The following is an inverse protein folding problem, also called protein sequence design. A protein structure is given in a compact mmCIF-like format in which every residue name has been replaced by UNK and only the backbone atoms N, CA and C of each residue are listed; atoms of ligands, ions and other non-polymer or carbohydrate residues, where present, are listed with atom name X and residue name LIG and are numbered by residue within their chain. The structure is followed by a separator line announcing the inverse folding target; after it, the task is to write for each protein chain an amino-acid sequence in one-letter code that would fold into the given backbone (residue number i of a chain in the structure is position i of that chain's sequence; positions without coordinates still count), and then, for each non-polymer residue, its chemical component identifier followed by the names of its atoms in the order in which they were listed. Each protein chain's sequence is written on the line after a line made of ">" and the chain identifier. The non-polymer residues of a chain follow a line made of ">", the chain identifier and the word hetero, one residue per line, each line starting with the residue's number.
data_IF_570339928682
#
_entry.id   IF_570339928682
#
_cell.length_a   1.000
_cell.length_b   1.000
_cell.length_c   1.000
_cell.angle_alpha   90.00
_cell.angle_beta   90.00
_cell.angle_gamma   90.00
#
_symmetry.space_group_name_H-M   'P 1'
#
loop_
_entity.id
_entity.type
_entity.pdbx_description
1 polymer ?
#
# COMPACT_ATOMS: atom_id res chain seq x y z
N UNK A 1 29.09 -12.94 -0.91
CA UNK A 1 27.43 -13.10 -0.56
C UNK A 1 27.03 -12.48 -1.24
N UNK A 2 26.16 -12.66 -2.25
CA UNK A 2 24.84 -12.32 -3.10
C UNK A 2 23.73 -11.65 -2.43
N UNK A 3 23.23 -10.06 -1.80
CA UNK A 3 21.84 -10.38 -1.24
C UNK A 3 20.67 -10.98 -2.20
N UNK A 4 20.31 -11.63 -1.64
CA UNK A 4 18.97 -12.13 -2.05
C UNK A 4 18.12 -11.38 -2.28
N UNK A 5 18.19 -10.13 -3.36
CA UNK A 5 17.05 -9.40 -3.47
C UNK A 5 15.65 -10.46 -3.86
N UNK A 6 14.81 -10.92 -3.53
CA UNK A 6 13.55 -11.23 -3.39
C UNK A 6 12.56 -10.45 -3.88
N UNK A 7 12.19 -10.72 -5.18
CA UNK A 7 11.35 -9.87 -6.01
C UNK A 7 9.76 -9.61 -5.62
N UNK A 8 10.05 -9.24 -4.01
CA UNK A 8 8.77 -8.84 -3.63
C UNK A 8 7.82 -7.74 -5.01
N UNK A 9 7.29 -8.58 -5.54
CA UNK A 9 5.75 -8.11 -6.31
C UNK A 9 5.19 -6.92 -5.17
N UNK A 10 5.30 -5.93 -5.51
CA UNK A 10 4.44 -4.99 -4.71
C UNK A 10 2.96 -5.46 -4.97
N UNK A 11 2.15 -5.71 -4.10
CA UNK A 11 0.60 -5.74 -4.36
C UNK A 11 0.18 -4.01 -4.39
N UNK A 12 -0.77 -4.27 -4.89
CA UNK A 12 -1.67 -2.66 -4.67
C UNK A 12 -1.77 -2.84 -2.90
N UNK A 13 -1.75 -2.06 -2.53
CA UNK A 13 -2.66 -1.64 -1.23
C UNK A 13 -3.98 -1.08 -1.75
N UNK A 14 -4.78 -2.39 -1.72
CA UNK A 14 -5.98 -2.01 -1.49
C UNK A 14 -7.27 -1.90 -0.62
N UNK A 15 -7.02 -0.36 -0.38
CA UNK A 15 -8.23 -0.04 0.63
C UNK A 15 -9.17 0.45 0.01
N UNK A 16 -9.99 -0.34 0.38
CA UNK A 16 -11.45 -0.02 0.62
C UNK A 16 -12.25 0.68 1.40
N UNK A 17 -12.17 2.40 1.07
CA UNK A 17 -12.59 3.15 2.18
C UNK A 17 -14.03 3.98 1.99
N UNK A 18 -14.11 3.26 0.51
CA UNK A 18 -15.50 4.29 0.10
C UNK A 18 -16.91 3.81 0.53
N UNK A 19 -17.54 2.25 0.83
CA UNK A 19 -19.13 1.74 1.97
C UNK A 19 -18.64 2.26 2.89
N UNK A 20 -17.84 2.60 3.29
CA UNK A 20 -17.87 3.40 5.36
C UNK A 20 -18.14 4.66 5.00
N UNK A 21 -17.70 5.15 3.80
CA UNK A 21 -17.50 6.97 3.53
C UNK A 21 -19.11 7.30 3.24
N UNK A 22 -19.42 6.17 2.22
CA UNK A 22 -21.12 6.41 1.92
C UNK A 22 -22.15 6.41 3.28
N UNK A 23 -21.86 5.04 3.72
CA UNK A 23 -22.61 4.93 5.15
C UNK A 23 -22.19 5.89 5.77
N UNK A 24 -21.45 6.43 6.51
CA UNK A 24 -21.17 7.49 7.07
C UNK A 24 -22.55 8.80 6.59
N UNK A 25 -22.21 8.95 5.52
CA UNK A 25 -22.57 10.24 4.64
C UNK A 25 -24.32 10.03 4.62
N UNK A 26 -24.66 8.68 4.12
CA UNK A 26 -26.14 8.17 4.52
C UNK A 26 -26.83 8.36 6.11
N UNK A 27 -25.77 8.38 6.97
CA UNK A 27 -26.67 8.07 8.42
C UNK A 27 -26.76 9.59 8.84
N UNK A 28 -25.62 10.49 8.54
CA UNK A 28 -26.10 11.89 8.13
C UNK A 28 -27.46 12.59 8.01
N UNK A 29 -27.65 12.19 6.52
CA UNK A 29 -28.94 12.98 5.94
C UNK A 29 -30.29 12.13 6.51
N UNK A 30 -30.10 10.77 7.00
CA UNK A 30 -31.71 10.72 7.83
C UNK A 30 -31.86 11.63 8.86
N UNK A 31 -33.50 10.94 8.79
CA UNK A 31 -34.36 11.96 9.37
C UNK A 31 -34.38 10.85 10.78
N UNK A 32 -34.11 11.20 11.68
CA UNK A 32 -34.90 10.36 13.02
C UNK A 32 -36.22 10.74 13.08
N UNK A 33 -36.78 9.44 13.44
CA UNK A 33 -38.34 9.32 14.04
C UNK A 33 -38.69 9.71 15.29
N UNK A 34 -37.66 9.45 16.34
CA UNK A 34 -37.69 9.65 17.34
C UNK A 34 -36.00 10.12 18.09
N UNK A 35 -36.08 10.41 19.42
CA UNK A 35 -34.69 10.73 20.35
C UNK A 35 -34.09 9.69 20.58
N UNK A 36 -35.09 7.86 20.40
CA UNK A 36 -34.03 6.90 21.01
C UNK A 36 -33.27 6.37 19.35
N UNK A 37 -34.26 6.71 18.28
CA UNK A 37 -33.28 6.28 17.09
C UNK A 37 -32.86 7.23 16.54
N UNK A 38 -32.79 8.39 17.39
CA UNK A 38 -31.33 9.43 16.68
C UNK A 38 -30.14 9.06 17.68
N UNK A 39 -30.32 8.41 19.15
CA UNK A 39 -29.48 8.11 19.71
C UNK A 39 -28.42 7.07 19.06
N UNK A 40 -29.01 6.18 18.79
CA UNK A 40 -28.73 4.59 17.80
C UNK A 40 -28.17 5.26 16.53
N UNK A 41 -28.76 5.92 16.13
CA UNK A 41 -28.17 6.59 14.43
C UNK A 41 -26.85 7.17 15.07
N UNK A 42 -26.67 7.79 16.03
CA UNK A 42 -25.33 8.85 16.45
C UNK A 42 -24.33 8.03 16.59
N UNK A 43 -24.80 6.50 17.93
CA UNK A 43 -23.57 5.73 18.10
C UNK A 43 -23.09 5.20 16.83
N UNK A 44 -24.29 4.22 15.93
CA UNK A 44 -23.64 3.43 15.04
C UNK A 44 -22.88 4.57 13.76
N UNK A 45 -23.41 5.69 13.50
CA UNK A 45 -22.49 6.26 12.63
C UNK A 45 -20.91 7.29 13.50
N UNK A 46 -20.74 7.09 14.84
CA UNK A 46 -19.41 6.90 15.29
C UNK A 46 -18.66 5.85 15.74
N UNK A 47 -19.44 4.60 15.46
CA UNK A 47 -18.57 3.74 15.31
C UNK A 47 -18.12 3.32 13.65
N UNK A 48 -18.88 3.72 12.79
CA UNK A 48 -18.18 3.68 11.44
C UNK A 48 -17.04 4.87 10.70
N UNK A 49 -17.34 5.95 12.01
CA UNK A 49 -16.20 6.90 11.61
C UNK A 49 -14.75 6.50 12.12
N UNK A 50 -14.85 5.36 13.63
CA UNK A 50 -13.90 4.88 14.00
C UNK A 50 -13.17 3.84 13.66
N UNK A 51 -14.25 3.02 12.34
CA UNK A 51 -13.52 1.97 11.77
C UNK A 51 -13.33 2.67 10.46
N UNK A 52 -13.45 3.96 9.66
CA UNK A 52 -13.00 4.57 8.98
C UNK A 52 -11.29 5.03 9.28
N UNK A 53 -10.86 5.82 10.61
CA UNK A 53 -10.18 5.96 11.12
C UNK A 53 -8.99 4.52 11.24
N UNK A 54 -9.43 3.74 11.43
CA UNK A 54 -8.58 2.35 11.82
C UNK A 54 -8.33 1.83 10.19
N UNK A 55 -8.99 2.05 9.62
CA UNK A 55 -8.83 1.70 7.78
C UNK A 55 -7.38 2.77 7.10
N UNK A 56 -7.81 3.81 7.72
CA UNK A 56 -6.71 4.52 7.12
C UNK A 56 -5.45 4.49 7.62
N UNK A 57 -5.47 4.63 9.21
CA UNK A 57 -4.32 4.04 10.37
C UNK A 57 -3.63 2.68 9.32
N UNK A 58 -4.18 1.66 9.70
CA UNK A 58 -3.72 0.14 8.94
C UNK A 58 -3.11 0.54 7.14
N UNK A 59 -3.87 1.41 6.21
CA UNK A 59 -3.09 1.27 5.05
C UNK A 59 -1.78 2.83 5.19
N UNK A 60 -1.71 3.19 6.00
CA UNK A 60 -0.48 4.42 6.85
C UNK A 60 0.72 3.59 7.18
N UNK A 61 0.19 2.40 7.87
CA UNK A 61 1.19 1.63 8.51
C UNK A 61 2.02 0.31 7.60
N UNK A 62 1.17 0.40 6.15
CA UNK A 62 1.44 -0.45 4.90
C UNK A 62 2.17 0.29 3.85
N UNK A 63 1.81 1.14 3.99
CA UNK A 63 2.45 2.62 2.90
C UNK A 63 4.26 2.57 4.01
N UNK A 64 4.25 2.93 4.89
CA UNK A 64 5.36 3.01 5.73
C UNK A 64 6.31 1.75 6.10
N UNK A 65 5.98 0.56 5.38
CA UNK A 65 6.79 -0.55 5.35
C UNK A 65 7.32 -0.71 3.72
N UNK A 66 6.69 0.20 2.52
CA UNK A 66 7.14 0.31 1.57
C UNK A 66 8.37 0.29 0.97
N UNK A 67 9.51 -0.95 0.50
CA UNK A 67 10.85 -0.55 0.40
C UNK A 67 11.06 0.97 -0.58
N UNK A 68 11.43 1.59 -0.11
CA UNK A 68 12.04 2.83 -0.59
C UNK A 68 11.72 4.32 -0.35
N UNK A 69 10.60 4.08 0.31
CA UNK A 69 9.86 4.95 0.99
C UNK A 69 11.17 6.04 1.54
N UNK A 70 11.77 5.77 1.82
CA UNK A 70 13.03 6.52 2.60
C UNK A 70 14.07 7.44 1.89
N UNK A 71 13.93 6.79 0.67
CA UNK A 71 14.86 7.84 -0.34
C UNK A 71 13.90 8.67 -1.10
N UNK A 72 14.46 10.11 -1.59
CA UNK A 72 14.19 11.03 -2.39
C UNK A 72 13.90 10.26 -3.94
N UNK A 73 12.81 10.46 -4.88
CA UNK A 73 12.21 10.43 -6.16
C UNK A 73 13.60 10.50 -6.87
N UNK A 74 15.01 10.80 -6.80
CA UNK A 74 15.96 11.23 -7.72
C UNK A 74 16.78 10.00 -7.00
N UNK A 75 17.16 10.00 -6.35
CA UNK A 75 17.43 8.58 -5.49
C UNK A 75 17.16 7.30 -5.81
N UNK A 76 15.92 7.04 -5.85
CA UNK A 76 15.41 5.50 -6.27
C UNK A 76 15.67 5.61 -7.82
N UNK A 77 15.82 6.62 -8.49
CA UNK A 77 15.54 6.69 -10.06
C UNK A 77 17.49 6.40 -9.92
N UNK A 78 18.30 6.69 -9.56
CA UNK A 78 19.43 6.36 -10.02
C UNK A 78 20.07 4.71 -9.10
N UNK A 79 19.49 4.56 -7.89
CA UNK A 79 19.32 3.31 -8.18
C UNK A 79 18.56 1.71 -9.04
N UNK A 80 17.58 2.91 -9.22
CA UNK A 80 17.10 1.80 -10.85
C UNK A 80 17.62 1.35 -11.74
N UNK A 81 18.35 2.34 -12.30
CA UNK A 81 19.21 3.08 -13.45
C UNK A 81 20.41 1.73 -12.85
N UNK A 82 20.96 2.16 -11.98
CA UNK A 82 22.49 1.19 -11.27
C UNK A 82 21.69 -0.36 -11.65
N UNK A 83 20.44 -1.06 -10.90
CA UNK A 83 20.20 -2.37 -11.13
C UNK A 83 20.15 -2.85 -12.47
N UNK A 84 19.46 -1.87 -13.21
CA UNK A 84 19.29 -2.31 -14.57
C UNK A 84 20.50 -2.91 -15.67
N UNK A 85 21.73 -1.78 -15.06
CA UNK A 85 22.91 -1.99 -15.57
C UNK A 85 23.42 -3.58 -15.15
N UNK A 86 23.39 -3.56 -13.73
CA UNK A 86 23.71 -5.00 -13.14
C UNK A 86 23.46 -6.12 -13.59
N UNK A 87 21.81 -6.02 -13.88
CA UNK A 87 21.13 -7.34 -14.34
C UNK A 87 22.07 -7.39 -16.17
N UNK A 88 22.05 -6.33 -17.01
CA UNK A 88 22.67 -6.18 -18.09
C UNK A 88 24.05 -7.02 -17.92
N UNK A 89 24.94 -6.77 -17.52
CA UNK A 89 26.13 -7.33 -16.92
C UNK A 89 25.97 -8.42 -16.66
N UNK A 90 25.30 -8.99 -15.74
CA UNK A 90 25.03 -10.26 -14.79
C UNK A 90 24.63 -11.21 -16.39
N UNK A 91 23.56 -10.63 -16.99
CA UNK A 91 23.20 -11.43 -18.06
C UNK A 91 24.05 -11.93 -19.14
N UNK A 92 24.96 -10.67 -19.58
CA UNK A 92 26.43 -11.00 -20.67
C UNK A 92 27.39 -11.82 -19.92
N UNK A 93 27.49 -11.70 -18.41
CA UNK A 93 28.62 -12.70 -17.73
C UNK A 93 27.99 -14.38 -18.33
N UNK A 94 26.36 -14.51 -18.04
CA UNK A 94 25.60 -15.50 -18.15
C UNK A 94 25.72 -16.30 -19.55
N UNK A 95 25.69 -15.64 -20.02
CA UNK A 95 25.74 -15.42 -21.81
C UNK A 95 27.48 -16.18 -22.20
N UNK A 96 28.23 -15.39 -22.01
CA UNK A 96 29.58 -15.61 -21.95
C UNK A 96 30.26 -16.60 -21.49
N UNK A 97 29.59 -17.36 -20.20
CA UNK A 97 30.24 -18.66 -19.71
C UNK A 97 29.41 -20.14 -19.89
N UNK A 98 27.91 -19.42 -20.43
CA UNK A 98 27.58 -20.35 -20.31
C UNK A 98 27.85 -21.38 -21.56
N UNK A 99 28.92 -21.35 -22.18
CA UNK A 99 29.29 -21.97 -23.34
C UNK A 99 30.68 -21.99 -23.18
N UNK A 100 31.00 -21.99 -22.26
CA UNK A 100 32.80 -22.58 -21.60
C UNK A 100 32.36 -23.67 -20.06
N UNK A 101 32.12 -24.39 -21.47
CA UNK A 101 32.46 -26.15 -20.22
C UNK A 101 34.38 -26.32 -19.77
N UNK A 102 34.46 -26.36 -19.07
CA UNK A 102 35.69 -26.77 -18.51
C UNK A 102 35.22 -28.32 -18.48
#
# INVERSE_FOLDING_TARGET
>A
MVANISEQKIQPVEIEILPVVYDIIRSIEKDPIDNTAKQKESAECSQKVLELQRTLEAARNTIRKLHGIEYSKEEQLRRLDSLRKQLALKQQLIKKYKNVQF
#
